data_IF_939991127245
#
_entry.id   IF_939991127245
#
_cell.length_a   1.000
_cell.length_b   1.000
_cell.length_c   1.000
_cell.angle_alpha   90.00
_cell.angle_beta   90.00
_cell.angle_gamma   90.00
#
_symmetry.space_group_name_H-M   'P 1'
#
loop_
_entity.id
_entity.type
_entity.pdbx_description
1 polymer ?
#
# COMPACT_ATOMS: atom_id res chain seq x y z
N UNK A 1 -20.99 1.28 -18.96
CA UNK A 1 -20.35 2.08 -20.42
C UNK A 1 -18.74 1.50 -20.37
N UNK A 2 -18.65 0.60 -21.73
CA UNK A 2 -17.09 -0.44 -21.45
C UNK A 2 -16.37 0.79 -21.53
N UNK A 3 -14.99 0.53 -20.51
CA UNK A 3 -13.54 1.50 -20.36
C UNK A 3 -13.01 1.03 -21.75
N UNK A 4 -12.66 1.74 -22.99
CA UNK A 4 -11.88 1.56 -24.00
C UNK A 4 -10.54 2.14 -23.97
N UNK A 5 -9.89 1.51 -24.21
CA UNK A 5 -8.64 1.96 -24.77
C UNK A 5 -8.02 2.43 -26.04
N UNK A 6 -7.32 3.45 -25.61
CA UNK A 6 -6.90 4.33 -26.93
C UNK A 6 -5.30 4.36 -26.68
N UNK A 7 -4.89 4.45 -27.66
CA UNK A 7 -3.30 4.28 -27.49
C UNK A 7 -2.99 5.28 -28.22
N UNK A 8 -2.68 6.43 -27.97
CA UNK A 8 -1.88 7.79 -28.19
C UNK A 8 -0.31 7.77 -28.73
N UNK A 9 0.04 8.46 -30.19
CA UNK A 9 0.38 7.63 -30.54
C UNK A 9 2.09 8.32 -30.49
N UNK A 10 2.09 8.80 -29.56
CA UNK A 10 3.44 10.13 -30.28
C UNK A 10 4.78 10.03 -28.74
N UNK A 11 4.49 8.97 -27.97
CA UNK A 11 5.49 8.44 -27.38
C UNK A 11 6.81 7.59 -27.64
N UNK A 12 6.55 7.29 -28.76
CA UNK A 12 8.07 6.61 -30.18
C UNK A 12 8.54 6.98 -29.79
N UNK A 13 9.26 8.28 -29.29
CA UNK A 13 10.95 9.18 -29.28
C UNK A 13 11.50 9.06 -28.47
N UNK A 14 10.92 8.32 -27.22
CA UNK A 14 11.57 8.52 -25.39
C UNK A 14 12.72 7.48 -25.31
N UNK A 15 11.82 6.33 -25.61
CA UNK A 15 12.31 5.02 -24.78
C UNK A 15 11.87 3.59 -26.04
N UNK A 16 12.80 3.36 -26.99
CA UNK A 16 12.91 2.56 -27.36
C UNK A 16 14.08 1.68 -27.00
N UNK A 17 14.28 0.98 -26.24
CA UNK A 17 15.24 -0.35 -26.13
C UNK A 17 15.14 -1.67 -25.37
N UNK A 18 13.62 -1.77 -24.67
CA UNK A 18 13.80 -3.43 -24.00
C UNK A 18 12.32 -3.37 -24.05
N UNK A 19 12.07 -4.54 -24.68
CA UNK A 19 10.61 -4.96 -24.48
C UNK A 19 10.80 -6.14 -23.43
N UNK A 20 9.79 -5.48 -22.31
CA UNK A 20 8.97 -5.73 -21.30
C UNK A 20 8.50 -5.59 -20.86
N UNK A 21 7.50 -4.45 -20.84
CA UNK A 21 6.84 -3.67 -19.90
C UNK A 21 5.84 -3.43 -20.10
N UNK A 22 4.65 -3.91 -19.24
CA UNK A 22 3.39 -4.07 -19.19
C UNK A 22 3.01 -2.21 -18.80
N UNK A 23 2.35 -2.03 -19.20
CA UNK A 23 1.91 -0.25 -18.61
C UNK A 23 0.01 -0.30 -18.39
N UNK A 24 -0.14 0.19 -17.43
CA UNK A 24 -1.50 0.32 -17.14
C UNK A 24 -1.56 1.87 -16.31
N UNK A 25 -2.89 2.14 -17.41
CA UNK A 25 -3.37 3.58 -17.39
C UNK A 25 -4.79 3.78 -17.61
N UNK A 26 -5.26 4.43 -15.91
CA UNK A 26 -6.93 4.50 -16.06
C UNK A 26 -7.18 5.27 -16.22
N UNK A 27 -8.13 5.83 -16.75
CA UNK A 27 -8.78 6.74 -17.28
C UNK A 27 -9.74 7.47 -15.97
N UNK A 28 -8.80 7.12 -14.48
CA UNK A 28 -9.26 7.94 -13.55
C UNK A 28 -8.73 9.20 -12.79
N UNK A 29 -9.29 9.92 -12.19
CA UNK A 29 -8.15 10.83 -11.16
C UNK A 29 -6.95 9.92 -10.55
N UNK A 30 -5.99 10.76 -10.51
CA UNK A 30 -4.28 10.00 -10.37
C UNK A 30 -4.61 8.62 -9.96
N UNK A 31 -3.56 7.51 -10.06
CA UNK A 31 -3.33 6.62 -9.01
C UNK A 31 -2.12 6.78 -7.97
N UNK A 32 -2.85 6.65 -6.97
CA UNK A 32 -2.27 7.14 -5.50
C UNK A 32 -0.94 5.81 -5.44
N UNK A 33 -1.19 4.23 -5.74
CA UNK A 33 -0.67 3.55 -5.11
C UNK A 33 -1.02 2.11 -5.56
N UNK A 34 -0.24 0.71 -5.78
CA UNK A 34 -0.34 0.00 -6.46
C UNK A 34 0.41 -1.56 -5.57
N UNK A 35 -0.59 -2.14 -5.69
CA UNK A 35 0.02 -3.61 -4.96
C UNK A 35 -0.11 -4.88 -5.76
N UNK A 36 1.22 -5.90 -5.66
CA UNK A 36 1.34 -7.16 -6.41
C UNK A 36 0.08 -8.03 -6.07
N UNK A 37 -0.45 -9.27 -6.75
CA UNK A 37 -0.72 -10.23 -5.88
C UNK A 37 0.51 -11.70 -6.29
N UNK A 38 0.32 -12.07 -5.81
CA UNK A 38 1.08 -13.10 -5.75
C UNK A 38 2.45 -13.05 -6.41
N UNK A 39 2.37 -14.00 -7.86
CA UNK A 39 3.75 -13.41 -8.67
C UNK A 39 3.33 -12.43 -9.51
N UNK A 40 2.11 -11.49 -9.49
CA UNK A 40 1.85 -10.56 -10.36
C UNK A 40 1.42 -10.66 -11.65
N UNK A 41 0.73 -12.08 -11.63
CA UNK A 41 -0.41 -11.84 -12.94
C UNK A 41 -1.69 -11.20 -12.63
N UNK A 42 -1.82 -10.91 -11.39
CA UNK A 42 -3.07 -9.56 -11.38
C UNK A 42 -2.40 -8.66 -10.50
N UNK A 43 -2.47 -7.23 -10.74
CA UNK A 43 -2.32 -6.34 -9.88
C UNK A 43 -3.31 -5.62 -9.27
N UNK A 44 -3.38 -4.57 -8.04
CA UNK A 44 -4.48 -3.75 -7.74
C UNK A 44 -3.86 -2.74 -7.65
N UNK A 45 -4.56 -1.21 -8.07
CA UNK A 45 -4.35 -0.16 -7.61
C UNK A 45 -5.60 0.83 -7.34
N UNK A 46 -4.97 1.57 -6.37
CA UNK A 46 -6.14 2.43 -6.09
C UNK A 46 -5.82 3.98 -6.10
N UNK A 47 -6.91 4.91 -6.27
CA UNK A 47 -7.50 6.18 -7.20
C UNK A 47 -7.84 6.94 -6.43
N UNK A 48 -7.06 8.70 -6.35
CA UNK A 48 -8.59 9.60 -6.24
C UNK A 48 -9.45 9.51 -6.56
N UNK A 49 -10.15 8.82 -7.24
CA UNK A 49 -11.59 8.52 -7.47
C UNK A 49 -12.34 8.01 -6.30
N UNK A 50 -11.69 7.35 -5.59
CA UNK A 50 -12.00 6.61 -4.01
C UNK A 50 -12.50 5.16 -4.64
N UNK A 51 -11.77 4.22 -5.58
CA UNK A 51 -12.06 3.16 -6.11
C UNK A 51 -10.93 2.22 -6.11
N UNK A 52 -10.44 1.48 -5.68
CA UNK A 52 -9.28 0.54 -5.68
C UNK A 52 -10.12 -1.05 -6.70
N UNK A 53 -9.53 -1.00 -7.25
CA UNK A 53 -9.33 -1.93 -8.85
C UNK A 53 -8.51 -3.51 -9.33
N UNK A 54 -9.00 -4.25 -9.86
CA UNK A 54 -7.93 -5.95 -9.95
C UNK A 54 -7.67 -5.65 -11.08
N UNK A 55 -6.97 -5.77 -11.69
CA UNK A 55 -6.19 -5.61 -13.03
C UNK A 55 -5.17 -7.41 -13.50
N UNK A 56 -5.66 -7.81 -14.86
CA UNK A 56 -5.11 -8.76 -15.55
C UNK A 56 -4.22 -8.22 -15.78
N UNK A 57 -2.36 -8.78 -15.99
CA UNK A 57 -1.43 -7.81 -16.56
C UNK A 57 -1.14 -8.31 -18.09
N UNK A 58 -1.55 -10.06 -18.15
CA UNK A 58 -1.62 -10.37 -19.50
C UNK A 58 -2.52 -9.55 -20.81
N UNK A 59 -3.57 -9.28 -20.13
CA UNK A 59 -4.39 -8.35 -21.08
C UNK A 59 -4.47 -7.34 -21.19
N UNK A 60 -3.81 -6.65 -19.99
CA UNK A 60 -4.24 -4.96 -19.21
C UNK A 60 -5.66 -4.55 -19.36
N UNK A 61 -6.17 -5.53 -18.71
CA UNK A 61 -7.67 -5.60 -18.75
C UNK A 61 -7.97 -5.20 -16.93
N UNK A 62 -9.22 -4.43 -16.97
CA UNK A 62 -9.55 -3.99 -15.70
C UNK A 62 -10.48 -5.43 -15.34
N UNK A 63 -10.53 -6.75 -14.60
CA UNK A 63 -11.26 -7.59 -13.86
C UNK A 63 -12.06 -7.02 -13.33
N UNK A 64 -12.28 -5.83 -12.35
CA UNK A 64 -13.36 -5.13 -11.17
C UNK A 64 -12.83 -4.57 -10.59
N UNK A 65 -13.51 -3.62 -10.07
CA UNK A 65 -14.09 -2.70 -8.96
C UNK A 65 -14.07 -3.84 -7.53
N UNK A 66 -12.82 -3.74 -7.02
CA UNK A 66 -12.68 -4.56 -5.23
C UNK A 66 -13.60 -3.69 -4.48
N UNK A 67 -13.58 -2.29 -4.47
CA UNK A 67 -13.94 -1.59 -3.31
C UNK A 67 -14.12 0.32 -3.92
N UNK A 68 -15.59 0.21 -3.56
CA UNK A 68 -15.59 1.14 -3.76
C UNK A 68 -15.88 2.55 -2.51
N UNK A 69 -15.27 3.47 -2.21
CA UNK A 69 -15.07 3.98 -0.65
C UNK A 69 -15.39 5.05 -0.60
N UNK A 70 -16.03 5.70 -1.81
CA UNK A 70 -16.77 7.14 -2.09
C UNK A 70 -15.79 8.41 -1.25
N UNK A 71 -14.48 7.90 -1.11
CA UNK A 71 -13.03 8.93 -0.87
C UNK A 71 -12.10 8.30 -1.90
N UNK A 72 -11.08 9.31 -1.76
CA UNK A 72 -9.32 9.14 -2.06
C UNK A 72 -8.84 7.88 -1.70
N UNK A 73 -8.28 6.99 -1.97
CA UNK A 73 -7.75 6.03 -1.01
C UNK A 73 -6.39 6.09 -1.88
N UNK A 74 -5.23 6.51 -0.76
CA UNK A 74 -3.79 6.93 -0.59
C UNK A 74 -2.75 5.71 -1.20
N UNK A 75 -3.21 4.53 -0.21
CA UNK A 75 -2.52 3.72 0.42
C UNK A 75 -3.24 2.29 -0.07
N UNK A 76 -2.36 1.38 -0.38
CA UNK A 76 -2.92 -0.08 -0.16
C UNK A 76 -1.90 -0.80 0.18
N UNK A 77 -2.26 -2.33 0.62
CA UNK A 77 -1.36 -3.11 0.52
C UNK A 77 -2.33 -4.70 0.51
N UNK A 78 -1.97 -5.84 -0.13
CA UNK A 78 -2.13 -6.84 -0.33
C UNK A 78 -1.86 -7.89 0.65
N UNK A 79 -2.29 -8.59 1.54
CA UNK A 79 -1.81 -9.73 2.56
C UNK A 79 -2.12 -10.89 2.19
N UNK A 80 -2.02 -12.12 3.20
CA UNK A 80 -2.74 -13.70 2.99
C UNK A 80 -2.84 -13.29 4.31
N UNK A 81 -4.39 -13.14 4.64
CA UNK A 81 -5.40 -13.06 5.93
C UNK A 81 -5.27 -14.52 6.39
N UNK A 82 -5.44 -14.92 7.81
CA UNK A 82 -5.39 -15.79 8.97
C UNK A 82 -6.56 -16.34 8.29
N UNK A 83 -6.73 -17.72 8.76
CA UNK A 83 -8.08 -18.55 8.50
C UNK A 83 -8.47 -18.34 9.44
N UNK A 84 -8.37 -17.80 10.87
CA UNK A 84 -9.56 -17.42 11.28
C UNK A 84 -10.32 -15.78 10.69
N UNK A 85 -10.50 -15.26 9.97
CA UNK A 85 -10.59 -14.10 9.43
C UNK A 85 -11.78 -14.48 8.59
N UNK A 86 -13.25 -14.10 9.08
CA UNK A 86 -14.19 -14.45 7.77
C UNK A 86 -13.94 -13.71 6.81
N UNK A 87 -13.17 -14.05 5.54
CA UNK A 87 -13.70 -13.36 4.58
C UNK A 87 -14.58 -12.78 3.64
N UNK A 88 -15.48 -13.48 3.88
CA UNK A 88 -17.09 -13.34 3.15
C UNK A 88 -17.28 -14.23 2.30
N UNK A 89 -18.27 -14.67 1.43
CA UNK A 89 -17.99 -15.31 0.11
C UNK A 89 -18.17 -14.32 -0.96
N UNK A 90 -17.95 -15.07 -1.91
CA UNK A 90 -17.84 -13.65 -3.70
C UNK A 90 -19.62 -13.77 -3.67
N UNK A 91 -20.15 -12.69 -4.31
CA UNK A 91 -21.48 -12.60 -4.67
C UNK A 91 -21.32 -13.79 -6.43
N UNK A 92 -20.41 -13.30 -7.10
CA UNK A 92 -20.22 -14.10 -8.34
C UNK A 92 -18.97 -14.64 -8.14
N UNK A 93 -18.96 -15.95 -9.09
CA UNK A 93 -17.68 -16.95 -9.38
C UNK A 93 -16.78 -15.73 -9.59
N UNK A 94 -15.44 -15.67 -9.19
CA UNK A 94 -14.19 -15.36 -9.73
C UNK A 94 -14.10 -15.91 -11.20
N UNK A 95 -13.39 -14.82 -11.63
CA UNK A 95 -13.26 -15.04 -13.44
C UNK A 95 -11.57 -15.95 -13.76
N UNK A 96 -11.93 -17.42 -14.35
CA UNK A 96 -10.66 -17.60 -15.08
C UNK A 96 -8.91 -17.09 -14.94
N UNK A 97 -9.12 -15.71 -15.02
CA UNK A 97 -7.82 -14.32 -14.93
C UNK A 97 -7.71 -13.84 -13.64
N UNK A 98 -8.62 -13.96 -12.97
CA UNK A 98 -8.40 -13.55 -11.36
C UNK A 98 -7.64 -14.89 -10.52
N UNK A 99 -6.42 -14.79 -10.54
CA UNK A 99 -5.66 -15.94 -9.91
C UNK A 99 -4.39 -15.58 -8.63
N UNK A 100 -4.80 -16.30 -7.61
CA UNK A 100 -4.16 -15.54 -6.41
C UNK A 100 -4.89 -14.92 -5.29
N UNK A 101 -6.21 -14.54 -5.49
CA UNK A 101 -6.95 -13.40 -4.70
C UNK A 101 -7.57 -14.29 -3.85
N UNK A 102 -7.69 -15.72 -3.23
CA UNK A 102 -7.96 -16.43 -2.59
C UNK A 102 -7.54 -16.20 -1.33
N UNK A 103 -8.47 -16.00 0.01
CA UNK A 103 -7.76 -15.99 1.30
C UNK A 103 -6.78 -14.78 1.35
N UNK A 104 -7.03 -13.67 0.34
CA UNK A 104 -6.60 -12.61 0.51
C UNK A 104 -7.32 -11.32 1.24
N UNK A 105 -6.65 -10.25 1.89
CA UNK A 105 -7.29 -9.39 2.35
C UNK A 105 -6.37 -7.86 1.73
N UNK A 106 -7.29 -7.26 1.08
CA UNK A 106 -6.50 -5.89 0.56
C UNK A 106 -7.21 -4.43 1.83
N UNK A 107 -5.76 -4.00 2.21
CA UNK A 107 -5.70 -2.38 3.01
C UNK A 107 -6.13 -1.50 1.91
N UNK A 108 -7.47 -0.68 2.52
CA UNK A 108 -7.40 0.87 2.01
C UNK A 108 -7.14 1.96 2.88
N UNK A 109 -5.74 2.73 3.21
CA UNK A 109 -5.55 3.74 3.43
C UNK A 109 -6.62 5.14 3.14
N UNK A 110 -7.43 5.65 3.34
CA UNK A 110 -8.51 6.48 3.29
C UNK A 110 -8.16 8.03 3.58
N UNK A 111 -8.89 9.03 2.53
CA UNK A 111 -8.78 9.98 2.96
C UNK A 111 -9.30 10.29 4.14
N UNK A 112 -10.74 9.91 4.33
CA UNK A 112 -11.89 9.96 5.10
C UNK A 112 -11.26 9.70 6.66
N UNK A 113 -10.14 9.31 6.89
CA UNK A 113 -9.44 8.69 8.35
C UNK A 113 -10.09 7.68 8.72
N UNK A 114 -10.66 6.96 7.65
CA UNK A 114 -10.74 5.31 7.84
C UNK A 114 -9.52 4.48 7.17
N UNK A 115 -9.73 3.34 7.95
CA UNK A 115 -8.77 1.84 7.47
C UNK A 115 -9.53 0.67 7.36
N UNK A 116 -9.80 0.57 5.85
CA UNK A 116 -11.00 -0.62 5.38
C UNK A 116 -10.20 -2.14 5.39
N UNK A 117 -10.15 -2.76 5.88
CA UNK A 117 -10.03 -4.03 5.36
C UNK A 117 -11.03 -4.95 4.08
N UNK A 118 -10.84 -5.22 3.01
CA UNK A 118 -11.69 -5.85 2.21
C UNK A 118 -11.25 -7.79 1.73
N UNK A 119 -11.92 -8.22 1.60
CA UNK A 119 -11.67 -9.88 1.21
C UNK A 119 -11.31 -9.50 -0.45
N UNK A 120 -10.52 -10.00 -0.50
CA UNK A 120 -10.00 -9.44 -1.85
C UNK A 120 -10.89 -10.36 -3.08
N UNK A 121 -10.84 -11.78 -3.16
CA UNK A 121 -11.91 -12.57 -3.71
C UNK A 121 -13.30 -12.09 -3.67
N UNK A 122 -13.52 -12.47 -2.42
CA UNK A 122 -15.06 -11.53 -1.86
C UNK A 122 -15.65 -10.32 -2.45
N UNK A 123 -14.75 -9.64 -2.24
CA UNK A 123 -15.65 -8.10 -2.37
C UNK A 123 -15.85 -7.58 -1.15
N UNK A 124 -16.24 -7.99 -0.27
CA UNK A 124 -16.77 -7.42 1.16
C UNK A 124 -16.28 -7.60 2.06
N UNK A 125 -16.64 -5.79 2.95
CA UNK A 125 -15.91 -5.47 4.16
C UNK A 125 -15.83 -6.30 5.17
N UNK A 126 -14.22 -6.35 5.83
CA UNK A 126 -14.14 -7.60 6.66
C UNK A 126 -13.75 -6.80 7.97
N UNK A 127 -13.52 -5.16 8.01
CA UNK A 127 -13.52 -4.36 9.20
C UNK A 127 -13.06 -3.05 8.94
N UNK A 128 -13.96 -1.81 9.90
CA UNK A 128 -13.33 -0.68 9.28
C UNK A 128 -13.09 0.10 10.37
N UNK A 129 -11.94 0.77 10.59
CA UNK A 129 -10.91 1.56 11.48
C UNK A 129 -11.11 3.03 11.80
N UNK A 130 -11.42 3.82 12.31
CA UNK A 130 -11.46 4.98 12.39
C UNK A 130 -10.43 5.67 12.94
N UNK A 131 -9.71 6.13 12.10
CA UNK A 131 -8.22 7.07 13.05
C UNK A 131 -8.35 8.37 13.15
N UNK A 132 -7.57 9.24 13.82
CA UNK A 132 -7.26 10.65 14.35
C UNK A 132 -7.61 11.29 13.07
N UNK A 133 -6.76 10.87 11.71
CA UNK A 133 -6.41 11.69 10.58
C UNK A 133 -6.48 11.06 9.77
N UNK A 134 -6.47 11.14 8.10
CA UNK A 134 -6.20 10.78 7.11
C UNK A 134 -4.93 9.61 7.15
N UNK A 135 -5.37 8.48 6.43
CA UNK A 135 -4.54 7.47 6.25
C UNK A 135 -3.85 7.55 5.01
N UNK A 136 -2.67 7.75 4.90
CA UNK A 136 -1.63 7.53 3.58
C UNK A 136 -1.04 6.63 3.43
N UNK A 137 -0.42 5.55 4.16
CA UNK A 137 -0.04 4.42 3.73
C UNK A 137 0.14 3.35 4.98
N UNK A 138 -0.14 1.72 4.27
CA UNK A 138 -0.73 0.88 4.83
C UNK A 138 0.04 -0.20 4.51
N UNK A 139 0.59 -0.90 5.67
CA UNK A 139 1.03 -2.38 5.11
C UNK A 139 1.02 -3.68 6.52
N UNK A 140 1.09 -4.45 5.83
CA UNK A 140 0.89 -5.71 6.57
C UNK A 140 2.65 -6.18 7.59
N UNK A 141 2.38 -6.30 8.64
CA UNK A 141 3.75 -6.83 9.35
C UNK A 141 3.63 -8.46 9.90
N UNK A 142 2.39 -8.87 9.44
CA UNK A 142 2.57 -10.34 9.31
C UNK A 142 0.83 -10.45 9.07
N UNK A 143 0.24 -12.13 9.06
CA UNK A 143 -1.10 -12.37 8.08
C UNK A 143 -1.71 -11.71 9.53
N UNK A 144 -1.46 -11.33 10.60
CA UNK A 144 -2.52 -10.82 11.93
C UNK A 144 -2.04 -9.38 11.91
N UNK A 145 -1.48 -8.54 11.77
CA UNK A 145 -0.87 -7.81 12.45
C UNK A 145 -0.58 -6.72 11.24
N UNK A 146 -1.28 -4.99 11.41
CA UNK A 146 -1.03 -4.54 10.20
C UNK A 146 -0.74 -3.24 11.15
N UNK A 147 0.31 -2.01 10.08
CA UNK A 147 0.38 -0.93 10.16
C UNK A 147 -0.47 0.11 9.62
N UNK A 148 -0.49 1.45 9.75
CA UNK A 148 -1.34 2.31 8.98
C UNK A 148 -1.10 3.50 9.59
N UNK A 149 -0.09 4.33 8.46
CA UNK A 149 0.10 5.85 8.85
C UNK A 149 -0.58 7.42 8.50
N UNK A 150 -0.86 7.56 8.98
CA UNK A 150 -2.16 8.88 9.47
C UNK A 150 -1.24 10.56 8.94
N UNK A 151 -2.11 11.42 8.40
CA UNK A 151 -1.78 12.56 8.20
C UNK A 151 -1.15 13.72 9.60
N UNK A 152 -1.13 13.29 10.19
CA UNK A 152 -1.07 13.78 11.76
C UNK A 152 0.16 12.96 12.92
N UNK A 153 1.15 12.06 11.72
CA UNK A 153 2.19 11.81 12.17
C UNK A 153 1.90 10.59 13.20
N UNK A 154 0.46 9.84 13.61
CA UNK A 154 0.09 8.84 13.79
C UNK A 154 0.76 7.63 13.33
N UNK A 155 1.17 6.30 13.83
CA UNK A 155 1.46 4.94 13.21
C UNK A 155 0.38 4.50 14.13
N UNK A 156 -0.52 3.84 12.91
CA UNK A 156 -1.50 2.25 13.71
C UNK A 156 -0.97 1.26 13.88
N UNK A 157 -1.02 0.77 14.99
CA UNK A 157 -0.72 -0.86 15.25
C UNK A 157 -1.86 -1.82 15.47
N UNK A 158 -2.63 -2.79 14.62
CA UNK A 158 -3.62 -3.12 15.08
C UNK A 158 -3.27 -4.72 14.30
N UNK A 159 -4.18 -5.30 15.05
CA UNK A 159 -4.89 -6.84 15.02
C UNK A 159 -5.79 -7.01 14.13
N UNK A 160 -6.09 -7.49 13.28
CA UNK A 160 -6.92 -7.52 12.39
C UNK A 160 -8.27 -8.62 12.81
N UNK A 161 -7.78 -8.98 13.41
CA UNK A 161 -8.99 -9.90 14.35
C UNK A 161 -9.73 -9.49 14.85
N UNK A 162 -9.62 -8.10 15.72
CA UNK A 162 -10.06 -6.91 16.51
C UNK A 162 -9.58 -5.66 16.25
N UNK A 163 -9.79 -5.14 15.47
CA UNK A 163 -9.69 -3.66 14.85
C UNK A 163 -10.59 -2.72 15.96
N UNK A 164 -10.94 -2.95 17.15
CA UNK A 164 -12.17 -1.67 17.54
C UNK A 164 -11.10 -1.23 18.25
N UNK A 165 -9.96 -1.81 18.74
CA UNK A 165 -9.16 -0.60 19.57
C UNK A 165 -7.53 -1.41 19.06
N UNK A 166 -6.77 -0.20 18.66
CA UNK A 166 -5.00 -0.38 18.64
C UNK A 166 -4.34 -1.25 19.57
N UNK A 167 -3.33 -1.57 18.92
CA UNK A 167 -2.63 -2.67 19.84
C UNK A 167 -1.67 -1.07 20.65
N UNK A 168 -1.57 -0.66 19.72
CA UNK A 168 -0.43 0.31 19.54
C UNK A 168 -0.38 1.94 18.80
N UNK A 169 -0.50 2.95 19.23
CA UNK A 169 -0.36 4.14 18.74
C UNK A 169 1.05 4.60 18.74
N UNK A 170 1.74 4.85 17.79
CA UNK A 170 3.35 5.15 17.75
C UNK A 170 3.02 6.57 16.94
N UNK A 171 3.91 7.61 18.06
CA UNK A 171 3.88 9.30 17.62
C UNK A 171 5.03 9.68 17.86
N UNK A 172 5.78 10.23 16.84
CA UNK A 172 7.21 10.70 17.05
C UNK A 172 7.00 11.98 16.67
N UNK A 173 6.55 12.46 15.48
CA UNK A 173 6.09 13.66 15.19
C UNK A 173 5.08 14.05 15.21
N UNK A 174 4.43 15.68 14.32
CA UNK A 174 3.13 15.54 13.99
C UNK A 174 3.02 15.89 12.41
N UNK A 175 4.66 15.75 11.81
CA UNK A 175 4.46 15.17 10.23
C UNK A 175 3.96 13.94 9.89
N UNK A 176 3.42 13.96 8.35
CA UNK A 176 2.97 13.23 7.98
C UNK A 176 3.29 11.55 7.43
N UNK A 177 3.28 10.63 7.56
CA UNK A 177 3.47 9.74 7.73
C UNK A 177 3.38 9.39 6.41
N UNK A 178 4.30 9.06 5.80
CA UNK A 178 4.21 9.08 4.14
C UNK A 178 4.59 7.26 3.56
N UNK A 179 5.45 6.68 4.02
CA UNK A 179 5.70 4.96 3.96
C UNK A 179 5.86 4.29 4.99
N UNK A 180 5.62 3.20 5.08
CA UNK A 180 5.33 2.35 6.13
C UNK A 180 5.98 0.71 5.02
N UNK A 181 7.24 0.26 5.99
CA UNK A 181 7.50 -0.95 5.24
C UNK A 181 7.87 -2.03 6.40
N UNK A 182 7.63 -3.10 5.96
CA UNK A 182 8.05 -4.34 7.35
C UNK A 182 9.45 -4.55 7.19
N UNK A 183 10.27 -4.56 8.40
CA UNK A 183 11.58 -4.94 8.23
C UNK A 183 12.25 -5.79 9.50
N UNK A 184 12.71 -7.10 8.81
CA UNK A 184 12.79 -7.95 10.18
C UNK A 184 11.89 -8.22 11.18
N UNK A 185 11.90 -8.53 12.42
CA UNK A 185 10.91 -8.26 13.52
C UNK A 185 10.04 -7.00 13.52
N UNK A 186 10.50 -5.66 13.06
CA UNK A 186 9.50 -4.70 13.10
C UNK A 186 9.43 -3.76 12.17
N UNK A 187 9.52 -2.52 11.46
CA UNK A 187 9.30 -1.75 10.19
C UNK A 187 10.27 -0.12 10.41
N UNK A 188 9.87 -0.07 8.85
CA UNK A 188 10.41 1.27 8.35
C UNK A 188 9.40 2.18 8.20
N UNK A 189 9.68 3.17 9.20
CA UNK A 189 8.64 4.65 8.72
C UNK A 189 9.34 5.78 7.99
N UNK A 190 8.64 6.10 7.15
CA UNK A 190 9.13 7.74 7.04
C UNK A 190 8.25 8.64 7.10
N UNK A 191 8.51 10.35 6.82
CA UNK A 191 7.80 11.32 7.31
C UNK A 191 8.03 12.50 6.24
N UNK A 192 7.27 13.27 6.46
CA UNK A 192 7.47 14.18 5.61
C UNK A 192 8.01 15.70 6.16
N UNK A 193 8.73 15.63 7.18
CA UNK A 193 9.50 16.27 7.64
C UNK A 193 11.54 15.77 7.70
N UNK A 194 10.85 15.20 6.78
CA UNK A 194 12.84 14.03 7.01
C UNK A 194 13.29 13.08 7.56
N UNK A 195 12.47 12.77 8.50
CA UNK A 195 12.51 11.99 9.69
C UNK A 195 12.06 10.42 8.63
N UNK A 196 13.07 9.31 8.79
CA UNK A 196 13.21 8.30 8.51
C UNK A 196 13.61 7.13 9.60
N UNK A 197 13.13 6.28 9.89
CA UNK A 197 13.51 5.75 11.04
C UNK A 197 12.95 3.97 11.28
N UNK A 198 13.79 3.27 11.74
CA UNK A 198 13.61 1.83 12.14
C UNK A 198 13.21 1.29 13.25
N UNK A 199 11.94 0.47 13.12
CA UNK A 199 11.40 0.22 14.74
C UNK A 199 11.52 -0.65 15.45
N UNK A 200 12.34 -1.62 16.14
CA UNK A 200 12.35 -2.95 16.41
C UNK A 200 11.35 -3.65 17.23
N UNK A 201 10.55 -5.06 17.46
CA UNK A 201 9.43 -5.47 18.13
C UNK A 201 9.20 -4.68 19.27
N UNK A 202 10.76 -4.77 20.18
CA UNK A 202 10.74 -4.36 21.55
C UNK A 202 10.87 -2.22 21.41
N UNK A 203 10.40 -1.93 20.37
CA UNK A 203 10.89 -0.47 20.41
C UNK A 203 11.79 0.31 20.96
N UNK A 204 12.77 -0.29 21.72
CA UNK A 204 13.88 -0.10 22.45
C UNK A 204 14.55 0.43 21.50
N UNK A 205 14.77 -0.36 20.18
CA UNK A 205 15.92 0.31 19.20
C UNK A 205 15.24 0.81 18.12
N UNK A 206 15.64 1.90 17.83
CA UNK A 206 15.42 2.86 17.12
C UNK A 206 16.23 3.54 16.67
N UNK A 207 16.61 3.22 15.17
CA UNK A 207 17.87 3.48 13.95
C UNK A 207 16.88 4.73 13.11
N UNK A 208 17.81 6.04 13.01
CA UNK A 208 17.74 6.96 12.20
C UNK A 208 17.94 7.04 11.14
N UNK A 209 17.41 6.62 9.39
CA UNK A 209 18.15 6.91 8.44
C UNK A 209 18.12 8.58 7.71
N UNK A 210 19.50 9.22 8.03
CA UNK A 210 19.93 10.93 8.10
C UNK A 210 20.01 10.78 6.30
N UNK A 211 20.74 12.24 6.55
CA UNK A 211 20.73 13.07 5.16
C UNK A 211 19.38 12.76 4.36
N UNK A 212 18.35 13.29 4.65
CA UNK A 212 17.05 14.18 3.96
C UNK A 212 16.69 15.58 4.63
N UNK A 213 17.86 15.73 5.25
CA UNK A 213 17.69 17.76 5.21
C UNK A 213 16.36 17.65 5.17
N UNK A 214 15.50 17.50 5.88
CA UNK A 214 14.36 17.51 6.34
C UNK A 214 13.33 18.17 5.00
N UNK A 215 13.79 17.48 4.27
CA UNK A 215 12.67 17.15 2.77
C UNK A 215 12.41 16.26 3.06
N UNK A 216 10.74 15.71 2.61
CA UNK A 216 9.63 14.63 2.28
C UNK A 216 10.40 13.28 2.01
N UNK A 217 10.37 12.20 2.57
CA UNK A 217 11.05 11.24 2.31
C UNK A 217 9.35 10.13 1.77
N UNK A 218 9.62 10.30 0.78
CA UNK A 218 7.99 9.62 0.51
C UNK A 218 7.73 7.89 0.30
N UNK A 219 8.87 7.72 -0.11
CA UNK A 219 8.83 6.03 -0.26
C UNK A 219 10.08 5.66 0.32
N UNK A 220 10.27 4.07 1.42
CA UNK A 220 11.23 3.17 1.27
C UNK A 220 10.94 2.17 1.01
N UNK A 221 12.36 1.78 0.34
CA UNK A 221 12.30 0.20 0.03
C UNK A 221 13.18 -0.66 0.64
N UNK A 222 13.31 -1.93 0.93
CA UNK A 222 14.42 -2.37 0.98
C UNK A 222 14.51 -3.73 0.15
N UNK A 223 16.05 -4.29 0.16
CA UNK A 223 16.59 -5.35 -0.47
C UNK A 223 17.82 -5.86 0.02
N UNK A 224 17.92 -7.17 0.55
CA UNK A 224 18.28 -7.79 1.63
C UNK A 224 19.13 -6.66 2.79
N UNK A 225 20.33 -6.28 2.77
CA UNK A 225 20.84 -5.63 4.17
C UNK A 225 20.93 -4.22 3.88
N UNK A 226 19.89 -3.84 2.34
CA UNK A 226 20.43 -2.23 1.91
C UNK A 226 18.76 -1.76 2.14
N UNK A 227 18.87 -0.50 2.80
CA UNK A 227 17.44 -0.15 2.65
C UNK A 227 17.82 1.46 1.91
N UNK A 228 16.83 1.70 0.95
CA UNK A 228 16.48 2.75 -0.32
C UNK A 228 15.50 3.52 0.51
N UNK A 229 15.69 5.36 0.54
CA UNK A 229 15.22 5.86 -0.12
C UNK A 229 15.10 7.34 -0.52
N UNK A 230 13.69 7.48 -1.22
CA UNK A 230 13.69 8.57 -2.16
C UNK A 230 12.77 9.51 -1.25
N UNK A 231 13.71 10.79 -1.73
CA UNK A 231 12.86 12.19 -1.13
C UNK A 231 12.59 13.31 -2.02
N UNK A 232 12.09 14.51 -1.75
CA UNK A 232 12.07 15.43 -2.49
C UNK A 232 13.27 16.41 -3.29
N UNK A 233 13.92 16.37 -2.60
CA UNK A 233 15.34 16.53 -3.52
C UNK A 233 15.74 15.91 -4.91
N UNK A 234 15.06 14.94 -5.50
CA UNK A 234 15.52 14.11 -7.06
C UNK A 234 16.66 12.91 -6.59
N UNK A 235 17.08 12.86 -5.15
CA UNK A 235 17.99 11.87 -4.60
C UNK A 235 17.28 10.40 -4.33
N UNK A 236 17.74 9.17 -4.59
CA UNK A 236 17.73 8.42 -4.03
C UNK A 236 18.79 7.60 -3.28
N UNK A 237 18.57 7.65 -2.06
CA UNK A 237 19.82 6.76 -1.00
C UNK A 237 20.00 5.67 -0.91
N UNK A 238 20.61 4.93 -0.72
CA UNK A 238 21.05 3.94 -0.19
C UNK A 238 22.20 3.81 1.19
N UNK A 239 20.81 3.25 2.10
CA UNK A 239 22.07 2.71 3.45
C UNK A 239 22.35 1.32 4.10
N UNK A 240 23.73 0.84 4.30
CA UNK A 240 23.82 -0.35 4.36
C UNK A 240 24.21 -0.86 5.37
N UNK A 241 23.18 -1.67 6.13
CA UNK A 241 22.96 -2.07 7.63
C UNK A 241 24.12 -2.54 7.79
N UNK A 242 24.90 -2.64 8.77
CA UNK A 242 26.17 -3.31 9.38
C UNK A 242 25.06 -5.00 10.19
N UNK A 243 25.95 -6.18 10.19
CA UNK A 243 25.58 -7.22 11.08
C UNK A 243 25.18 -6.78 12.39
#
# INVERSE_FOLDING_TARGET
MAATLRIQSDWSRALSKDEGEAWLSCRSPGILDTAIVDRGRNVLSCSRDGTARLWDCGKSACLGVIADCGSPVNGIAAGTADNSLNLGTPEKPPSEREVGTEGKILLLAREDKKLQGVGLQSRQPVFLFVGSDAFNCCTFLSSTYILAGTQDGNIYHLDVRNTNAPIQVIHRSGAPVLSLLPYRDGFIASQGDGTCFIVQQDLDYVLDLTEADCDPVYKVASWEKEIYTCCRDGIVRRYQLSD
#
